data_IF_901774460580
#
_entry.id   IF_901774460580
#
_cell.length_a   1.000
_cell.length_b   1.000
_cell.length_c   1.000
_cell.angle_alpha   90.00
_cell.angle_beta   90.00
_cell.angle_gamma   90.00
#
_symmetry.space_group_name_H-M   'P 1'
#
loop_
_entity.id
_entity.type
_entity.pdbx_description
1 polymer ?
#
# COMPACT_ATOMS: atom_id res chain seq x y z
N UNK A 1 -12.05 1.65 -5.96
CA UNK A 1 -10.83 0.13 -6.46
C UNK A 1 -10.11 0.50 -7.57
N UNK A 2 -10.53 0.88 -9.02
CA UNK A 2 -10.12 0.65 -10.02
C UNK A 2 -9.46 2.21 -9.85
N UNK A 3 -9.82 2.96 -9.67
CA UNK A 3 -8.60 4.35 -9.16
C UNK A 3 -7.54 4.04 -8.31
N UNK A 4 -7.73 3.43 -7.40
CA UNK A 4 -6.82 3.34 -6.44
C UNK A 4 -5.58 2.09 -7.21
N UNK A 5 -6.05 1.41 -7.18
CA UNK A 5 -5.33 0.35 -8.09
C UNK A 5 -4.29 0.99 -9.22
N UNK A 6 -4.80 1.30 -10.38
CA UNK A 6 -4.45 1.94 -11.33
C UNK A 6 -3.50 3.54 -11.16
N UNK A 7 -3.39 3.96 -9.54
CA UNK A 7 -2.38 5.08 -9.17
C UNK A 7 -1.47 4.13 -8.57
N UNK A 8 -1.66 2.95 -8.37
CA UNK A 8 -0.26 2.35 -7.49
C UNK A 8 0.35 1.52 -8.30
N UNK A 9 0.93 1.70 -9.99
CA UNK A 9 1.02 0.87 -10.57
C UNK A 9 2.83 1.50 -10.70
N UNK A 10 4.02 0.32 -10.86
CA UNK A 10 4.70 0.08 -10.66
C UNK A 10 5.92 1.58 -11.44
N UNK A 11 5.33 1.83 -12.55
CA UNK A 11 5.59 3.17 -13.82
C UNK A 11 5.84 4.66 -12.76
N UNK A 12 5.15 4.68 -11.90
CA UNK A 12 4.51 5.67 -11.10
C UNK A 12 5.63 5.76 -9.64
N UNK A 13 5.91 4.20 -9.24
CA UNK A 13 6.94 4.10 -8.02
C UNK A 13 8.49 4.17 -8.23
N UNK A 14 8.54 4.11 -9.29
CA UNK A 14 10.14 4.17 -10.26
C UNK A 14 10.75 5.55 -9.88
N UNK A 15 10.59 6.34 -9.10
CA UNK A 15 11.44 7.50 -8.64
C UNK A 15 11.93 7.06 -7.25
N UNK A 16 11.85 6.14 -6.63
CA UNK A 16 12.73 5.62 -5.57
C UNK A 16 13.42 4.79 -5.60
N UNK A 17 14.63 4.26 -4.86
CA UNK A 17 15.48 2.93 -4.82
C UNK A 17 15.25 2.78 -3.41
N UNK A 18 15.13 1.55 -2.86
CA UNK A 18 15.41 0.79 -1.59
C UNK A 18 16.70 1.47 -0.80
N UNK A 19 17.90 2.12 -2.33
CA UNK A 19 19.14 2.88 -1.60
C UNK A 19 18.57 4.21 -1.02
N UNK A 20 17.48 4.96 -1.89
CA UNK A 20 17.01 6.36 -1.16
C UNK A 20 16.15 6.44 0.39
N UNK A 21 15.67 5.07 0.67
CA UNK A 21 15.00 5.02 1.63
C UNK A 21 15.32 4.20 2.81
N UNK A 22 16.81 3.17 2.34
CA UNK A 22 17.04 2.44 3.81
C UNK A 22 18.76 2.84 3.69
N UNK A 23 19.40 3.92 4.92
CA UNK A 23 20.57 4.00 5.04
C UNK A 23 21.24 2.71 6.14
N UNK A 24 22.11 2.15 5.48
CA UNK A 24 22.65 1.08 6.09
C UNK A 24 24.52 1.65 6.85
N UNK A 25 24.27 1.44 8.32
CA UNK A 25 25.14 2.32 9.11
C UNK A 25 26.42 1.39 9.07
N UNK A 26 27.86 0.91 8.92
CA UNK A 26 29.06 0.06 8.69
C UNK A 26 30.15 0.94 10.21
N UNK A 27 30.78 -0.39 10.47
CA UNK A 27 31.74 0.07 11.45
C UNK A 27 32.82 0.17 10.19
N UNK A 28 34.40 0.29 10.77
CA UNK A 28 35.76 0.40 9.97
C UNK A 28 35.73 -1.41 9.85
N UNK A 29 35.21 -2.30 9.83
CA UNK A 29 35.47 -3.59 9.98
C UNK A 29 34.46 -4.22 8.56
N UNK A 30 33.53 -3.11 8.21
CA UNK A 30 32.52 -3.37 7.30
C UNK A 30 31.30 -4.29 7.94
N UNK A 31 31.40 -4.26 9.51
CA UNK A 31 30.20 -5.10 9.77
C UNK A 31 28.93 -4.06 9.87
N UNK A 32 27.75 -4.30 9.58
CA UNK A 32 26.64 -3.32 10.15
C UNK A 32 26.52 -3.10 11.71
N UNK A 33 26.18 -2.34 11.83
CA UNK A 33 26.00 -1.65 13.67
C UNK A 33 24.39 -1.07 13.18
N UNK A 34 23.71 -0.42 12.24
CA UNK A 34 22.65 0.21 12.08
C UNK A 34 21.91 0.34 10.75
N UNK A 35 20.90 -0.16 11.12
CA UNK A 35 19.56 0.10 9.73
C UNK A 35 18.82 1.14 10.34
N UNK A 36 18.68 2.08 9.32
CA UNK A 36 17.62 3.26 9.71
C UNK A 36 17.18 3.77 8.59
N UNK A 37 16.16 4.30 8.38
CA UNK A 37 14.94 4.75 7.33
C UNK A 37 15.06 6.08 7.28
N UNK A 38 14.96 6.95 5.78
CA UNK A 38 14.74 8.14 5.75
C UNK A 38 13.15 8.19 5.61
N UNK A 39 12.58 8.50 6.57
CA UNK A 39 10.94 8.67 6.92
C UNK A 39 10.91 10.01 6.30
N UNK A 40 11.12 11.03 6.12
CA UNK A 40 10.97 12.02 5.41
C UNK A 40 10.64 11.64 3.48
N UNK A 41 12.06 10.80 3.10
CA UNK A 41 11.83 10.61 1.91
C UNK A 41 10.35 9.64 1.48
N UNK A 42 10.38 8.46 2.75
CA UNK A 42 8.76 7.88 2.36
C UNK A 42 7.63 8.68 2.96
N UNK A 43 7.58 9.38 3.33
CA UNK A 43 6.19 10.14 3.24
C UNK A 43 6.31 11.27 2.51
N UNK A 44 6.99 11.88 1.73
CA UNK A 44 7.14 12.00 0.37
C UNK A 44 6.61 11.50 -0.30
N UNK A 45 6.79 10.17 -0.44
CA UNK A 45 5.99 9.14 -1.63
C UNK A 45 4.38 9.19 -0.96
N UNK A 46 4.31 9.31 0.20
CA UNK A 46 2.80 8.56 0.73
C UNK A 46 2.61 9.66 0.39
N UNK A 47 3.02 11.33 0.33
CA UNK A 47 1.52 12.26 0.13
C UNK A 47 1.67 12.53 -1.52
N UNK A 48 2.80 12.25 -2.18
CA UNK A 48 2.89 11.93 -4.04
C UNK A 48 1.75 11.04 -4.30
N UNK A 49 1.21 9.84 -3.98
CA UNK A 49 0.71 8.93 -3.79
C UNK A 49 -1.10 9.38 -3.60
N UNK A 50 -1.06 10.07 -2.16
CA UNK A 50 -2.71 10.62 -1.96
C UNK A 50 -2.80 11.77 -2.34
N UNK A 51 -1.71 12.51 -2.62
CA UNK A 51 -2.42 13.75 -4.11
C UNK A 51 -2.64 13.20 -5.23
N UNK A 52 -2.66 12.14 -5.73
CA UNK A 52 -2.40 11.80 -7.04
C UNK A 52 -3.91 10.99 -6.97
N UNK A 53 -4.07 10.32 -5.78
CA UNK A 53 -5.70 9.32 -5.51
C UNK A 53 -6.47 10.65 -5.68
N UNK A 54 -6.43 11.60 -4.76
CA UNK A 54 -7.58 12.99 -4.53
C UNK A 54 -7.74 13.48 -5.47
N UNK A 55 -6.30 13.77 -7.23
CA UNK A 55 -6.69 14.53 -7.85
C UNK A 55 -7.67 13.48 -8.88
N UNK A 56 -7.16 12.48 -8.97
CA UNK A 56 -8.20 11.30 -10.30
C UNK A 56 -9.77 11.37 -9.86
N UNK A 57 -9.79 11.40 -8.14
CA UNK A 57 -11.35 11.54 -7.67
C UNK A 57 -11.85 12.97 -7.98
N UNK A 58 -11.09 13.94 -7.91
CA UNK A 58 -11.03 15.58 -8.11
C UNK A 58 -11.62 15.44 -9.61
N UNK A 59 -10.61 14.49 -10.61
CA UNK A 59 -10.88 15.07 -12.08
C UNK A 59 -12.52 14.08 -12.17
N UNK A 60 -12.74 13.27 -11.83
CA UNK A 60 -14.09 12.72 -11.44
C UNK A 60 -15.44 13.15 -11.66
N UNK A 61 -15.00 13.92 -9.91
CA UNK A 61 -16.12 15.00 -10.05
C UNK A 61 -16.50 15.94 -10.52
N UNK A 62 -15.41 16.77 -11.65
CA UNK A 62 -15.15 17.54 -12.85
C UNK A 62 -16.08 17.37 -13.85
N UNK A 63 -16.14 16.03 -14.31
CA UNK A 63 -16.67 15.27 -15.28
C UNK A 63 -15.71 14.34 -16.42
N UNK A 64 -14.89 14.01 -15.77
CA UNK A 64 -13.84 13.43 -16.87
C UNK A 64 -14.08 11.91 -16.06
N UNK A 65 -15.14 11.67 -17.13
CA UNK A 65 -15.62 10.14 -17.20
C UNK A 65 -16.48 9.64 -18.22
N UNK A 66 -16.23 8.16 -18.32
CA UNK A 66 -16.86 7.75 -19.77
C UNK A 66 -18.62 7.79 -20.21
N UNK A 67 -18.39 8.88 -21.00
CA UNK A 67 -19.46 8.71 -21.62
C UNK A 67 -21.09 8.38 -21.52
N UNK A 68 -21.25 8.27 -19.72
CA UNK A 68 -22.35 8.79 -19.04
C UNK A 68 -22.53 9.31 -17.77
N UNK A 69 -21.55 9.93 -17.32
CA UNK A 69 -22.01 10.99 -16.33
C UNK A 69 -21.69 12.20 -16.13
N UNK A 70 -22.30 13.37 -15.92
CA UNK A 70 -22.38 14.66 -15.81
C UNK A 70 -21.61 15.28 -14.29
N UNK A 71 -20.77 16.02 -14.25
CA UNK A 71 -20.72 16.66 -13.17
C UNK A 71 -21.54 17.86 -12.61
N UNK A 72 -21.95 18.14 -11.94
CA UNK A 72 -22.93 19.24 -11.58
C UNK A 72 -22.70 19.78 -9.92
N UNK A 73 -22.32 20.70 -9.83
CA UNK A 73 -22.06 21.80 -8.80
C UNK A 73 -20.79 20.68 -7.66
N UNK A 74 -20.01 20.27 -8.41
CA UNK A 74 -18.99 19.25 -7.15
C UNK A 74 -19.36 17.75 -6.85
N UNK A 75 -21.07 17.33 -7.62
CA UNK A 75 -21.47 16.05 -7.31
C UNK A 75 -21.58 15.62 -8.79
N UNK A 76 -21.36 14.58 -8.58
CA UNK A 76 -21.62 13.32 -9.67
C UNK A 76 -22.74 12.99 -9.90
N UNK A 77 -22.81 13.52 -11.09
CA UNK A 77 -24.72 12.94 -11.88
C UNK A 77 -24.73 11.91 -12.93
N UNK A 78 -25.45 10.65 -12.44
CA UNK A 78 -24.62 9.63 -13.32
C UNK A 78 -26.64 9.23 -13.46
N UNK A 79 -26.57 8.70 -15.21
CA UNK A 79 -27.73 8.21 -15.18
C UNK A 79 -27.66 6.87 -15.21
N UNK A 80 -28.72 6.21 -14.75
CA UNK A 80 -28.60 4.86 -14.42
C UNK A 80 -30.31 4.38 -15.21
N UNK A 81 -30.53 2.78 -15.15
CA UNK A 81 -31.70 2.59 -15.37
C UNK A 81 -32.52 2.14 -14.04
N UNK A 82 -33.66 2.63 -13.53
CA UNK A 82 -34.56 2.45 -12.51
C UNK A 82 -34.25 1.16 -11.29
N UNK A 83 -33.97 -0.06 -12.59
CA UNK A 83 -33.97 -1.38 -12.14
C UNK A 83 -32.92 -1.93 -11.44
N UNK A 84 -31.61 -1.29 -11.45
CA UNK A 84 -30.37 -1.68 -11.21
C UNK A 84 -30.14 -1.81 -9.79
N UNK A 85 -31.00 -1.02 -8.70
CA UNK A 85 -31.26 -1.10 -7.74
C UNK A 85 -32.07 -2.27 -6.93
N UNK A 86 -32.75 -3.57 -7.87
CA UNK A 86 -33.52 -4.72 -7.53
C UNK A 86 -32.53 -5.75 -7.61
N UNK A 87 -31.01 -5.76 -7.71
CA UNK A 87 -30.29 -6.78 -7.56
C UNK A 87 -30.41 -7.81 -8.48
N UNK A 88 -31.39 -8.05 -9.84
CA UNK A 88 -32.03 -8.79 -10.39
C UNK A 88 -30.99 -8.57 -11.70
N UNK A 89 -30.17 -9.23 -12.03
CA UNK A 89 -29.11 -8.68 -13.43
C UNK A 89 -30.08 -8.96 -14.73
N UNK A 90 -31.03 -9.78 -14.69
CA UNK A 90 -32.00 -9.85 -15.90
C UNK A 90 -32.86 -8.19 -16.19
N UNK A 91 -33.45 -7.85 -15.12
CA UNK A 91 -33.88 -6.32 -15.49
C UNK A 91 -32.87 -5.20 -15.45
N UNK A 92 -31.74 -5.35 -15.19
CA UNK A 92 -30.53 -4.13 -14.49
C UNK A 92 -30.56 -3.17 -15.65
N UNK A 93 -30.75 -3.48 -17.29
CA UNK A 93 -30.67 -2.65 -18.24
C UNK A 93 -32.36 -1.77 -18.54
N UNK A 94 -33.11 -2.30 -17.96
CA UNK A 94 -34.28 -2.13 -18.32
C UNK A 94 -35.19 -0.77 -17.14
N UNK A 95 -36.17 -0.24 -18.09
CA UNK A 95 -37.02 0.69 -17.09
C UNK A 95 -36.36 2.18 -17.92
N UNK A 96 -37.09 3.32 -17.10
CA UNK A 96 -36.97 4.79 -17.08
C UNK A 96 -35.55 4.95 -16.64
N UNK A 97 -34.45 6.05 -17.15
CA UNK A 97 -33.61 6.66 -16.83
C UNK A 97 -33.28 7.67 -15.51
N UNK A 98 -33.01 6.93 -14.38
CA UNK A 98 -32.91 8.02 -13.50
C UNK A 98 -32.13 8.87 -13.08
N UNK A 99 -31.69 10.13 -13.11
CA UNK A 99 -30.48 10.80 -12.57
C UNK A 99 -29.59 10.63 -10.87
N UNK A 100 -29.26 10.13 -10.28
CA UNK A 100 -28.73 9.98 -9.50
C UNK A 100 -27.54 11.29 -8.97
N UNK A 101 -27.22 11.50 -8.28
CA UNK A 101 -26.64 12.74 -7.70
C UNK A 101 -25.26 11.14 -6.71
N UNK A 102 -24.17 11.48 -6.74
CA UNK A 102 -23.38 10.65 -5.75
C UNK A 102 -22.36 12.21 -5.43
N UNK A 103 -22.77 12.06 -3.74
CA UNK A 103 -21.39 12.62 -3.32
C UNK A 103 -20.78 11.95 -2.84
N UNK A 104 -19.46 11.84 -3.21
CA UNK A 104 -17.71 11.17 -2.65
C UNK A 104 -16.93 11.69 -1.53
N UNK A 105 -17.23 11.38 -0.36
CA UNK A 105 -16.76 11.88 0.58
C UNK A 105 -15.14 11.05 0.57
N UNK A 106 -14.31 11.68 0.12
CA UNK A 106 -12.79 11.31 0.47
C UNK A 106 -12.33 11.61 1.75
N UNK A 107 -12.34 10.09 2.38
CA UNK A 107 -10.82 10.18 3.46
C UNK A 107 -10.13 9.24 3.08
N UNK A 108 -8.69 10.14 3.07
CA UNK A 108 -7.17 9.17 2.92
C UNK A 108 -6.93 9.38 3.75
N UNK A 109 -6.48 8.10 4.63
CA UNK A 109 -5.38 7.82 5.60
C UNK A 109 -4.15 7.28 5.15
N UNK A 110 -3.26 7.94 5.30
CA UNK A 110 -2.00 6.98 4.85
C UNK A 110 -1.14 6.88 5.75
N UNK A 111 -0.24 5.56 6.33
CA UNK A 111 0.60 5.33 7.12
C UNK A 111 2.31 4.63 6.80
N UNK A 112 3.30 4.56 7.24
CA UNK A 112 4.63 4.29 6.66
C UNK A 112 5.03 3.32 7.80
N UNK A 113 4.91 2.01 7.57
CA UNK A 113 5.39 0.70 8.15
C UNK A 113 6.64 0.18 7.70
N UNK A 114 7.25 -0.56 8.93
CA UNK A 114 8.74 -1.52 8.21
C UNK A 114 7.68 -3.21 8.39
N UNK A 115 8.40 -3.86 7.73
CA UNK A 115 8.28 -5.51 8.01
C UNK A 115 9.41 -6.14 8.04
N UNK A 116 9.88 -6.66 9.06
CA UNK A 116 11.01 -7.13 9.05
C UNK A 116 11.16 -8.68 9.26
N UNK A 117 11.57 -9.24 8.52
CA UNK A 117 11.69 -10.83 8.48
C UNK A 117 13.36 -11.89 8.21
N UNK A 118 13.00 -12.31 9.00
CA UNK A 118 14.56 -13.25 9.39
C UNK A 118 14.77 -14.42 8.29
N UNK A 119 15.22 -14.16 7.45
CA UNK A 119 15.72 -15.90 6.70
C UNK A 119 16.80 -16.41 6.08
N UNK A 120 17.59 -17.69 6.74
CA UNK A 120 18.63 -17.78 6.50
C UNK A 120 20.10 -17.49 7.66
N UNK A 121 20.99 -17.29 7.76
CA UNK A 121 21.86 -17.05 8.58
C UNK A 121 22.71 -15.63 8.75
N UNK A 122 22.08 -15.14 10.30
CA UNK A 122 22.43 -13.65 10.49
C UNK A 122 21.94 -13.08 9.05
N UNK A 123 20.78 -13.07 8.68
CA UNK A 123 20.67 -12.23 7.63
C UNK A 123 18.68 -11.80 7.80
N UNK A 124 18.51 -11.16 7.79
CA UNK A 124 17.30 -10.01 7.40
C UNK A 124 16.58 -10.03 6.31
N UNK A 125 15.46 -9.43 5.96
CA UNK A 125 14.94 -9.01 4.71
C UNK A 125 13.70 -7.64 5.58
N UNK A 126 14.24 -6.70 5.19
CA UNK A 126 13.25 -5.38 5.67
C UNK A 126 12.44 -5.01 4.39
N UNK A 127 11.61 -4.75 4.66
CA UNK A 127 10.15 -4.16 3.78
C UNK A 127 9.27 -3.49 4.33
N UNK A 128 9.81 -1.90 3.66
CA UNK A 128 9.06 -0.48 3.88
C UNK A 128 7.81 -0.46 3.37
N UNK A 129 6.66 -0.42 3.98
CA UNK A 129 5.64 -0.55 3.37
C UNK A 129 4.67 0.62 3.51
N UNK A 130 4.22 1.29 2.66
CA UNK A 130 2.94 2.31 2.51
C UNK A 130 1.41 1.69 2.73
N UNK A 131 0.68 1.88 3.86
CA UNK A 131 -0.60 1.89 4.32
C UNK A 131 -1.15 2.16 4.24
N UNK A 132 -2.29 2.51 2.93
CA UNK A 132 -3.84 3.44 3.47
C UNK A 132 -4.62 2.94 3.40
N UNK A 133 -5.67 3.54 4.59
CA UNK A 133 -7.27 3.69 4.41
C UNK A 133 -7.83 4.59 3.94
N UNK A 134 -8.67 3.78 3.04
CA UNK A 134 -9.71 4.99 2.42
C UNK A 134 -11.56 4.48 3.16
N UNK A 135 -11.69 5.37 3.26
CA UNK A 135 -13.05 5.28 3.79
C UNK A 135 -13.62 6.35 2.90
N UNK A 136 -14.83 5.81 1.73
CA UNK A 136 -16.06 6.32 0.83
C UNK A 136 -17.06 6.27 1.25
N UNK A 137 -17.48 7.46 1.43
CA UNK A 137 -19.10 7.29 1.06
C UNK A 137 -19.77 7.80 0.43
N UNK A 138 -21.12 6.64 -0.33
CA UNK A 138 -21.92 7.62 -1.65
C UNK A 138 -23.37 7.18 -1.01
N UNK A 139 -23.77 8.44 -1.02
CA UNK A 139 -24.85 8.97 -1.05
C UNK A 139 -26.18 8.98 -2.24
N UNK A 140 -27.08 8.14 -2.11
CA UNK A 140 -28.03 8.03 -3.52
C UNK A 140 -29.14 8.06 -3.00
N UNK A 141 -30.54 8.96 -3.80
CA UNK A 141 -31.76 8.93 -3.24
C UNK A 141 -32.38 8.33 -2.35
N UNK A 142 -32.02 7.06 -2.07
CA UNK A 142 -33.05 6.34 -1.17
C UNK A 142 -31.99 5.66 -0.34
N UNK A 143 -30.64 5.46 -0.23
CA UNK A 143 -29.96 5.30 0.69
C UNK A 143 -28.08 5.36 0.63
N UNK A 144 -27.70 5.43 1.90
CA UNK A 144 -26.37 5.67 2.35
C UNK A 144 -25.44 4.64 2.43
N UNK A 145 -24.29 4.16 1.55
CA UNK A 145 -23.54 3.16 1.58
C UNK A 145 -22.06 3.96 1.93
N UNK A 146 -21.57 3.41 2.81
CA UNK A 146 -20.10 3.30 3.60
C UNK A 146 -19.15 1.87 2.90
N UNK A 147 -18.24 2.65 2.24
CA UNK A 147 -16.92 1.38 2.16
C UNK A 147 -15.73 1.72 2.67
N UNK A 148 -15.02 0.60 3.21
CA UNK A 148 -13.95 0.68 3.83
C UNK A 148 -13.04 0.06 3.02
N UNK A 149 -11.23 0.64 2.75
CA UNK A 149 -11.28 0.27 1.78
C UNK A 149 -9.40 0.11 2.39
N UNK A 150 -8.49 -0.74 2.62
CA UNK A 150 -7.07 -0.91 3.05
C UNK A 150 -6.03 -1.46 1.79
N UNK A 151 -5.56 -0.94 1.60
CA UNK A 151 -4.12 -1.60 1.10
C UNK A 151 -2.56 -1.20 1.01
N UNK A 152 -1.96 -1.73 1.07
CA UNK A 152 -0.36 -2.42 1.19
C UNK A 152 0.06 -1.98 0.08
N UNK A 153 1.49 -1.06 -0.03
CA UNK A 153 2.56 -1.03 -1.13
C UNK A 153 3.60 -0.90 -0.52
N UNK A 154 4.67 -1.88 -0.91
CA UNK A 154 5.95 -2.08 -0.88
C UNK A 154 6.98 -1.58 -1.66
N UNK A 155 7.36 -0.13 -0.69
CA UNK A 155 7.81 0.90 -1.82
C UNK A 155 9.40 0.73 -1.31
N UNK A 156 10.37 -0.16 -0.34
CA UNK A 156 11.33 -0.35 -0.22
C UNK A 156 11.61 -1.67 -0.09
N UNK A 157 12.99 -2.52 -0.42
CA UNK A 157 12.75 -4.09 0.08
C UNK A 157 14.62 -4.24 0.35
N UNK A 158 14.90 -4.47 1.02
CA UNK A 158 16.74 -4.71 1.00
C UNK A 158 16.70 -5.65 2.15
N UNK A 159 17.83 -6.90 1.74
CA UNK A 159 18.59 -7.55 2.40
C UNK A 159 19.69 -7.08 3.22
N UNK A 160 19.53 -7.62 4.54
CA UNK A 160 20.92 -7.48 5.42
C UNK A 160 21.67 -8.17 5.57
N UNK A 161 22.39 -8.71 5.40
CA UNK A 161 23.54 -9.57 6.05
C UNK A 161 24.29 -9.40 7.30
N UNK A 162 23.99 -10.10 8.12
CA UNK A 162 25.63 -9.60 9.11
C UNK A 162 26.67 -10.42 9.16
N UNK A 163 27.36 -10.03 9.97
CA UNK A 163 28.39 -10.79 9.63
C UNK A 163 28.47 -12.26 10.41
N UNK A 164 28.56 -13.47 10.08
CA UNK A 164 28.11 -14.70 10.47
C UNK A 164 28.99 -15.38 11.38
N UNK A 165 28.81 -15.52 13.15
CA UNK A 165 29.78 -15.72 13.66
C UNK A 165 30.65 -17.20 13.36
N UNK A 166 32.21 -16.43 13.84
CA UNK A 166 33.14 -18.10 13.28
C UNK A 166 32.70 -19.02 14.32
N UNK A 167 31.77 -19.34 15.04
CA UNK A 167 31.59 -20.14 15.73
C UNK A 167 30.62 -21.61 15.15
N UNK A 168 29.95 -20.62 13.77
CA UNK A 168 29.21 -21.56 12.93
C UNK A 168 30.17 -22.48 12.58
N UNK A 169 31.07 -22.44 12.31
CA UNK A 169 31.57 -22.55 11.05
C UNK A 169 32.82 -23.78 11.66
N UNK A 170 32.66 -24.61 12.57
CA UNK A 170 33.17 -25.81 13.07
C UNK A 170 33.64 -25.74 14.23
N UNK A 171 33.04 -27.01 15.17
CA UNK A 171 33.59 -27.19 16.71
C UNK A 171 33.06 -26.77 17.58
N UNK A 172 32.42 -27.65 18.36
CA UNK A 172 31.55 -28.06 19.55
C UNK A 172 31.98 -29.80 19.26
N UNK A 173 33.52 -30.06 19.68
CA UNK A 173 33.78 -31.39 19.38
C UNK A 173 34.33 -32.26 20.98
N UNK A 174 32.96 -31.99 21.93
CA UNK A 174 33.57 -31.75 23.45
C UNK A 174 33.78 -33.12 22.97
N UNK A 175 35.21 -33.60 23.41
CA UNK A 175 35.71 -34.74 23.79
C UNK A 175 35.70 -34.62 25.06
N UNK A 176 34.85 -34.97 25.98
CA UNK A 176 34.92 -35.64 27.09
C UNK A 176 36.54 -36.70 27.60
N UNK A 177 37.63 -35.89 28.22
CA UNK A 177 38.28 -37.17 28.69
C UNK A 177 37.97 -38.53 29.82
N UNK A 178 38.15 -39.15 28.96
CA UNK A 178 37.52 -40.60 29.69
C UNK A 178 38.62 -40.69 30.69
N UNK A 179 38.09 -40.29 31.89
CA UNK A 179 38.75 -40.68 33.38
C UNK A 179 38.43 -41.92 33.97
N UNK A 180 40.11 -42.61 33.32
CA UNK A 180 40.29 -44.08 33.44
C UNK A 180 40.95 -43.73 35.16
N UNK A 181 39.83 -44.71 35.69
CA UNK A 181 40.20 -45.01 37.29
C UNK A 181 40.70 -46.23 37.38
N UNK A 182 42.01 -46.36 37.54
CA UNK A 182 42.93 -47.76 37.99
C UNK A 182 41.77 -48.09 39.53
#
# INVERSE_FOLDING_TARGET
>A
MAIVTKNLTKDKLKKVTAEDLIIIHKNKEDEITDVSFKLDKAYDVLLDIKSNIEKEVRDIKKGIIPSQATAIKDNLVIKVPYYIFTGNALFMNLGPKIYIQINLLENIIGDVYTKISSYGINTVLINLYIKFYIKESFLYPVLSQKMEYEFEVLVASKVIQGKVPSFYNGLMESSSPIINVK
#
